data_IF_519169955999
#
_entry.id   IF_519169955999
#
_cell.length_a   1.000
_cell.length_b   1.000
_cell.length_c   1.000
_cell.angle_alpha   90.00
_cell.angle_beta   90.00
_cell.angle_gamma   90.00
#
_symmetry.space_group_name_H-M   'P 1'
#
loop_
_entity.id
_entity.type
_entity.pdbx_description
1 polymer ?
#
# COMPACT_ATOMS: atom_id res chain seq x y z
N UNK A 1 -28.59 57.88 -34.54
CA UNK A 1 -27.74 57.07 -33.40
C UNK A 1 -28.32 55.30 -33.24
N UNK A 2 -29.68 55.62 -32.64
CA UNK A 2 -30.29 53.86 -32.73
C UNK A 2 -29.86 52.85 -33.91
N UNK A 3 -30.50 54.07 -35.32
CA UNK A 3 -30.82 53.31 -36.79
C UNK A 3 -28.99 52.98 -37.32
N UNK A 4 -28.03 53.76 -36.28
CA UNK A 4 -27.12 53.52 -37.33
C UNK A 4 -26.03 52.73 -36.21
N UNK A 5 -26.78 52.25 -35.34
CA UNK A 5 -26.17 50.61 -34.60
C UNK A 5 -27.22 49.47 -35.23
N UNK A 6 -27.92 49.84 -35.37
CA UNK A 6 -28.93 48.90 -36.04
C UNK A 6 -28.23 48.32 -37.16
N UNK A 7 -27.74 49.45 -38.24
CA UNK A 7 -27.16 49.22 -39.58
C UNK A 7 -25.79 48.91 -39.29
N UNK A 8 -25.20 48.61 -38.13
CA UNK A 8 -23.87 48.76 -38.09
C UNK A 8 -24.08 46.76 -37.42
N UNK A 9 -24.96 46.42 -36.73
CA UNK A 9 -25.18 45.27 -36.11
C UNK A 9 -25.50 43.82 -37.70
N UNK A 10 -26.59 44.50 -38.37
CA UNK A 10 -26.82 44.22 -39.38
C UNK A 10 -25.96 43.84 -40.59
N UNK A 11 -24.83 44.73 -40.96
CA UNK A 11 -23.85 44.30 -42.19
C UNK A 11 -23.26 43.78 -41.43
N UNK A 12 -22.55 43.82 -40.18
CA UNK A 12 -21.20 42.81 -39.67
C UNK A 12 -22.00 41.51 -38.59
N UNK A 13 -23.21 41.65 -38.69
CA UNK A 13 -23.99 40.41 -38.03
C UNK A 13 -23.24 39.31 -38.08
N UNK A 14 -22.81 38.60 -39.26
CA UNK A 14 -21.90 36.92 -39.69
C UNK A 14 -20.56 37.16 -39.44
N UNK A 15 -19.50 38.00 -38.51
CA UNK A 15 -18.72 38.51 -38.28
C UNK A 15 -18.83 38.05 -36.48
N UNK A 16 -19.56 38.79 -36.02
CA UNK A 16 -19.88 39.19 -34.89
C UNK A 16 -20.71 37.47 -34.45
N UNK A 17 -21.17 36.78 -34.91
CA UNK A 17 -21.70 35.41 -34.88
C UNK A 17 -20.40 34.68 -34.68
N UNK A 18 -19.45 34.67 -36.11
CA UNK A 18 -18.29 33.22 -35.81
C UNK A 18 -17.42 34.37 -34.83
N UNK A 19 -17.09 35.02 -34.34
CA UNK A 19 -16.32 35.59 -33.46
C UNK A 19 -16.74 35.19 -32.02
N UNK A 20 -18.28 35.30 -31.77
CA UNK A 20 -18.67 34.36 -30.68
C UNK A 20 -19.09 33.24 -30.71
N UNK A 21 -19.17 32.57 -32.01
CA UNK A 21 -18.89 31.14 -31.75
C UNK A 21 -17.52 30.95 -32.00
N UNK A 22 -16.57 31.63 -32.29
CA UNK A 22 -14.75 31.21 -31.68
C UNK A 22 -14.55 31.15 -29.82
N UNK A 23 -15.40 32.19 -29.58
CA UNK A 23 -14.94 32.93 -28.05
C UNK A 23 -16.26 31.22 -27.31
N UNK A 24 -17.23 30.71 -27.52
CA UNK A 24 -17.91 30.25 -27.27
C UNK A 24 -17.70 28.68 -27.17
N UNK A 25 -17.04 28.37 -28.48
CA UNK A 25 -16.20 27.03 -28.68
C UNK A 25 -14.97 26.89 -27.51
N UNK A 26 -14.22 27.84 -27.59
CA UNK A 26 -12.64 28.08 -26.97
C UNK A 26 -13.16 28.19 -25.31
N UNK A 27 -14.35 28.80 -24.67
CA UNK A 27 -14.28 28.38 -23.21
C UNK A 27 -14.96 27.12 -23.51
N UNK A 28 -15.59 26.67 -23.83
CA UNK A 28 -16.16 25.03 -23.68
C UNK A 28 -15.27 24.14 -23.80
N UNK A 29 -13.97 24.13 -24.76
CA UNK A 29 -13.12 23.53 -24.55
C UNK A 29 -12.16 23.53 -23.55
N UNK A 30 -12.26 24.95 -23.06
CA UNK A 30 -11.02 25.19 -21.74
C UNK A 30 -11.90 24.38 -20.44
N UNK A 31 -13.14 24.48 -20.07
CA UNK A 31 -14.02 24.07 -19.82
C UNK A 31 -13.60 22.34 -19.42
N UNK A 32 -13.94 22.19 -20.83
CA UNK A 32 -13.71 20.31 -20.99
C UNK A 32 -12.43 20.08 -20.41
N UNK A 33 -11.25 20.64 -20.66
CA UNK A 33 -10.19 20.49 -20.34
C UNK A 33 -10.01 20.07 -18.71
N UNK A 34 -11.00 21.24 -18.04
CA UNK A 34 -10.44 21.37 -17.00
C UNK A 34 -11.25 20.49 -15.72
N UNK A 35 -12.20 20.06 -16.70
CA UNK A 35 -13.15 18.90 -15.73
C UNK A 35 -12.72 17.98 -15.81
N UNK A 36 -12.22 17.27 -17.16
CA UNK A 36 -11.42 15.96 -17.02
C UNK A 36 -9.96 16.10 -16.30
N UNK A 37 -9.34 16.74 -15.95
CA UNK A 37 -8.21 17.26 -14.91
C UNK A 37 -8.90 17.03 -13.17
N UNK A 38 -9.93 17.83 -13.18
CA UNK A 38 -10.25 17.69 -11.74
C UNK A 38 -11.15 16.04 -11.69
N UNK A 39 -11.83 15.57 -12.63
CA UNK A 39 -12.23 14.02 -12.53
C UNK A 39 -10.86 12.99 -12.87
N UNK A 40 -10.22 13.61 -12.98
CA UNK A 40 -8.42 12.87 -12.77
C UNK A 40 -8.14 12.93 -11.23
N UNK A 41 -8.30 13.87 -10.82
CA UNK A 41 -7.58 14.03 -9.64
C UNK A 41 -8.62 13.79 -8.50
N UNK A 42 -9.98 13.37 -8.06
CA UNK A 42 -10.66 12.71 -7.87
C UNK A 42 -10.56 11.90 -7.86
N UNK A 43 -10.58 10.88 -9.04
CA UNK A 43 -10.33 9.40 -9.15
C UNK A 43 -9.22 8.95 -8.96
N UNK A 44 -8.15 9.79 -8.48
CA UNK A 44 -7.32 9.39 -7.55
C UNK A 44 -7.19 9.39 -6.25
N UNK A 45 -7.55 10.70 -5.74
CA UNK A 45 -8.07 11.22 -4.42
C UNK A 45 -8.92 9.67 -3.76
N UNK A 46 -10.07 9.69 -4.39
CA UNK A 46 -10.78 7.94 -4.11
C UNK A 46 -9.66 6.85 -4.11
N UNK A 47 -9.23 6.68 -4.71
CA UNK A 47 -8.02 5.47 -4.58
C UNK A 47 -6.90 5.67 -3.77
N UNK A 48 -6.36 6.73 -3.42
CA UNK A 48 -5.58 7.07 -2.22
C UNK A 48 -6.64 6.80 -0.89
N UNK A 49 -7.98 7.52 -0.67
CA UNK A 49 -8.84 7.40 -0.07
C UNK A 49 -9.45 6.38 0.65
N UNK A 50 -8.90 5.03 -0.31
CA UNK A 50 -9.01 3.45 0.15
C UNK A 50 -8.55 2.28 0.11
N UNK A 51 -6.92 2.79 0.16
CA UNK A 51 -5.95 2.23 0.08
C UNK A 51 -5.76 1.39 0.99
N UNK A 52 -5.65 -0.12 1.16
CA UNK A 52 -5.23 -1.01 2.46
C UNK A 52 -3.74 -0.45 3.10
N UNK A 53 -3.79 -0.62 4.26
CA UNK A 53 -2.30 -0.33 4.96
C UNK A 53 -2.26 -1.47 5.78
N UNK A 54 -1.38 -2.64 5.74
CA UNK A 54 -1.25 -3.53 6.32
C UNK A 54 0.07 -2.98 6.89
N UNK A 55 -0.30 -3.48 8.59
CA UNK A 55 0.81 -3.21 9.69
C UNK A 55 0.91 -4.87 10.33
N UNK A 56 2.32 -5.16 10.54
CA UNK A 56 2.91 -6.54 11.54
C UNK A 56 2.51 -5.15 13.03
N UNK A 57 1.58 -5.51 14.07
CA UNK A 57 1.37 -5.15 14.99
C UNK A 57 2.36 -5.88 16.25
N UNK A 58 2.51 -7.27 15.88
CA UNK A 58 3.20 -8.36 17.34
C UNK A 58 3.60 -9.36 16.50
N UNK A 59 4.96 -9.55 17.01
CA UNK A 59 5.25 -11.20 16.77
C UNK A 59 5.50 -11.58 18.20
N UNK A 60 4.54 -12.59 19.02
CA UNK A 60 4.44 -13.26 19.88
C UNK A 60 5.63 -14.49 19.89
N UNK A 61 6.76 -14.04 20.02
CA UNK A 61 7.53 -15.47 20.10
C UNK A 61 7.35 -16.40 21.71
N UNK A 62 7.32 -15.05 22.54
CA UNK A 62 6.92 -16.26 23.94
C UNK A 62 5.92 -17.61 23.73
N UNK A 63 5.64 -17.52 22.29
CA UNK A 63 4.69 -19.11 21.93
C UNK A 63 5.21 -19.56 21.00
N UNK A 64 6.30 -19.36 20.84
CA UNK A 64 7.15 -20.59 19.92
C UNK A 64 6.77 -21.80 20.73
N UNK A 65 5.87 -22.49 20.14
CA UNK A 65 5.56 -23.89 20.83
C UNK A 65 6.77 -24.93 20.18
N UNK A 66 8.00 -25.04 20.86
CA UNK A 66 8.80 -26.73 20.57
C UNK A 66 7.97 -27.56 20.17
N UNK A 67 7.91 -27.72 19.17
CA UNK A 67 6.99 -28.81 19.10
C UNK A 67 7.45 -30.27 18.39
N UNK A 68 9.34 -30.47 19.30
CA UNK A 68 10.14 -31.56 19.34
C UNK A 68 10.93 -31.47 17.82
N UNK A 69 10.12 -30.45 16.73
CA UNK A 69 10.63 -30.43 16.06
C UNK A 69 10.49 -29.28 14.83
N UNK A 70 9.53 -28.66 15.39
CA UNK A 70 9.03 -27.13 15.00
C UNK A 70 9.03 -26.14 15.72
N UNK A 71 9.35 -25.16 14.97
CA UNK A 71 8.99 -24.18 15.32
C UNK A 71 7.93 -22.89 14.56
N UNK A 72 7.06 -22.14 15.85
CA UNK A 72 5.81 -21.65 15.32
C UNK A 72 6.50 -20.07 15.46
N UNK A 73 6.34 -19.06 14.64
CA UNK A 73 6.08 -17.70 15.11
C UNK A 73 4.72 -17.46 14.69
N UNK A 74 3.80 -16.99 15.37
CA UNK A 74 2.39 -16.05 14.98
C UNK A 74 2.70 -14.21 14.90
N UNK A 75 2.27 -14.05 13.71
CA UNK A 75 2.63 -12.29 13.20
C UNK A 75 1.00 -12.55 13.47
N UNK A 76 0.86 -11.32 13.95
CA UNK A 76 -0.51 -10.06 13.89
C UNK A 76 -0.42 -9.33 12.96
N UNK A 77 -1.15 -9.57 11.70
CA UNK A 77 -1.75 -8.29 11.32
C UNK A 77 -2.66 -8.06 11.09
N UNK A 78 -2.69 -6.26 11.39
CA UNK A 78 -3.65 -5.08 11.16
C UNK A 78 -3.52 -4.61 9.93
N UNK A 79 -5.12 -4.52 9.54
CA UNK A 79 -5.31 -3.15 8.28
C UNK A 79 -5.80 -2.42 9.10
N UNK A 80 -4.82 -1.28 9.33
CA UNK A 80 -5.43 0.39 9.31
C UNK A 80 -5.82 1.38 8.07
N UNK A 81 -5.95 0.63 6.96
CA UNK A 81 -5.82 1.33 5.89
C UNK A 81 -7.34 1.29 5.89
N UNK A 82 -7.81 2.47 4.92
CA UNK A 82 -9.31 2.63 4.86
C UNK A 82 -10.17 1.85 3.67
N UNK A 83 -9.01 0.88 2.59
CA UNK A 83 -9.43 -0.12 2.45
C UNK A 83 -9.57 -1.65 2.34
N UNK A 84 -9.69 -2.38 2.06
CA UNK A 84 -9.67 -3.83 1.93
C UNK A 84 -8.29 -4.35 1.58
N UNK A 85 -7.79 -5.51 1.60
CA UNK A 85 -6.20 -5.90 1.10
C UNK A 85 -7.10 -6.74 0.99
N UNK A 86 -6.62 -7.50 -0.75
CA UNK A 86 -6.89 -8.32 -1.26
C UNK A 86 -5.51 -9.25 -1.63
N UNK A 87 -5.46 -10.69 -1.73
CA UNK A 87 -4.39 -11.51 -1.95
C UNK A 87 -2.96 -11.52 -0.74
N UNK A 88 -3.51 -11.52 -0.02
CA UNK A 88 -1.91 -11.06 0.64
C UNK A 88 -1.18 -12.03 1.03
N UNK A 89 0.33 -11.43 0.56
CA UNK A 89 1.05 -12.99 0.16
C UNK A 89 2.31 -12.38 1.29
N UNK A 90 2.49 -12.93 2.51
CA UNK A 90 3.28 -12.64 3.59
C UNK A 90 4.44 -13.78 3.46
N UNK A 91 5.72 -12.89 3.77
CA UNK A 91 7.40 -13.45 3.47
C UNK A 91 7.72 -13.43 4.59
N UNK A 92 8.18 -14.62 5.99
CA UNK A 92 9.22 -14.37 6.41
C UNK A 92 10.83 -14.74 5.46
N UNK A 93 12.13 -13.55 6.21
CA UNK A 93 13.23 -13.95 5.41
C UNK A 93 14.33 -13.47 6.57
N UNK A 94 15.41 -14.16 7.15
CA UNK A 94 16.42 -14.21 7.99
C UNK A 94 17.81 -13.66 7.52
N UNK A 95 18.30 -12.96 8.02
CA UNK A 95 19.15 -12.12 7.48
C UNK A 95 20.55 -13.41 7.08
N UNK A 96 20.26 -14.45 7.81
CA UNK A 96 22.08 -16.04 7.38
C UNK A 96 21.10 -16.90 6.92
N UNK A 97 20.11 -16.91 6.65
CA UNK A 97 19.35 -18.64 5.91
C UNK A 97 18.56 -17.59 4.75
N UNK A 98 18.09 -17.96 3.30
CA UNK A 98 17.09 -17.92 2.49
C UNK A 98 16.03 -18.97 3.00
N UNK A 99 15.88 -18.97 4.13
CA UNK A 99 14.50 -20.10 4.54
C UNK A 99 13.48 -19.12 4.27
N UNK A 100 12.53 -18.79 2.73
CA UNK A 100 11.23 -17.83 2.70
C UNK A 100 10.30 -19.06 3.01
N UNK A 101 9.20 -18.75 4.17
CA UNK A 101 8.00 -19.31 4.68
C UNK A 101 7.11 -18.33 4.00
N UNK A 102 6.26 -18.76 3.02
CA UNK A 102 5.34 -17.89 2.08
C UNK A 102 4.09 -18.88 3.26
N UNK A 103 3.35 -17.25 3.48
CA UNK A 103 1.47 -17.76 3.52
C UNK A 103 0.98 -16.72 2.64
N UNK A 104 -0.58 -17.76 2.11
CA UNK A 104 -1.15 -16.68 0.82
C UNK A 104 -2.48 -16.88 2.06
N UNK A 105 -3.45 -15.27 2.27
CA UNK A 105 -4.63 -14.95 2.64
C UNK A 105 -5.33 -14.69 1.64
N UNK A 106 -6.28 -14.69 1.59
CA UNK A 106 -7.32 -14.01 0.37
C UNK A 106 -7.31 -12.81 0.43
N UNK A 107 -7.79 -12.28 1.94
CA UNK A 107 -8.66 -11.12 2.16
C UNK A 107 -8.26 -10.74 3.70
N UNK A 108 -8.38 -9.92 3.98
CA UNK A 108 -8.15 -8.78 5.25
C UNK A 108 -9.17 -7.51 4.98
N UNK A 109 -10.12 -7.21 6.25
CA UNK A 109 -11.21 -6.34 5.47
C UNK A 109 -9.93 -5.00 6.48
N UNK A 110 -10.88 -3.93 6.28
CA UNK A 110 -10.81 -2.77 7.08
C UNK A 110 -10.85 -2.58 8.84
N UNK A 111 -9.90 -2.50 9.72
CA UNK A 111 -9.83 -3.26 10.94
C UNK A 111 -9.75 -4.19 11.35
N UNK A 112 -9.75 -5.28 10.27
CA UNK A 112 -9.50 -6.36 10.49
C UNK A 112 -8.11 -7.01 11.14
N UNK A 113 -8.28 -7.61 12.57
CA UNK A 113 -6.79 -8.21 13.04
C UNK A 113 -6.80 -9.85 12.10
N UNK A 114 -5.55 -10.73 11.50
CA UNK A 114 -5.45 -11.80 11.33
C UNK A 114 -4.03 -12.20 11.95
N UNK A 115 -3.87 -13.56 12.19
CA UNK A 115 -2.66 -14.49 12.66
C UNK A 115 -2.56 -15.07 11.61
N UNK A 116 -1.25 -14.78 11.08
CA UNK A 116 -0.29 -15.48 10.42
C UNK A 116 0.55 -16.72 11.19
N UNK A 117 0.35 -18.14 10.84
CA UNK A 117 1.66 -18.68 11.30
C UNK A 117 2.76 -19.18 10.58
N UNK A 118 4.01 -18.50 11.13
CA UNK A 118 5.02 -19.33 10.41
C UNK A 118 5.42 -20.17 10.94
N UNK A 119 5.83 -21.19 9.97
CA UNK A 119 5.92 -22.61 10.44
C UNK A 119 7.22 -22.94 10.15
N UNK A 120 8.45 -23.46 11.20
CA UNK A 120 9.71 -23.79 10.66
C UNK A 120 10.06 -24.94 11.15
N UNK A 121 10.61 -25.61 10.08
CA UNK A 121 11.60 -27.26 10.66
C UNK A 121 12.91 -27.09 11.42
N UNK A 122 12.84 -27.81 12.78
CA UNK A 122 14.36 -27.10 13.68
C UNK A 122 15.20 -27.64 12.92
N UNK A 123 15.37 -28.70 11.95
CA UNK A 123 16.84 -28.41 10.94
C UNK A 123 17.07 -27.27 9.85
N UNK A 124 16.27 -26.41 9.97
CA UNK A 124 16.57 -24.95 8.79
C UNK A 124 16.61 -23.91 10.14
N UNK A 125 16.78 -24.40 11.61
CA UNK A 125 16.51 -23.04 12.44
C UNK A 125 17.11 -23.10 13.60
N UNK A 126 17.97 -24.58 13.74
CA UNK A 126 18.96 -24.63 14.85
C UNK A 126 20.08 -23.91 15.10
N UNK A 127 20.24 -22.78 14.06
CA UNK A 127 21.63 -21.76 14.28
C UNK A 127 20.97 -20.12 14.52
N UNK A 128 19.74 -20.50 13.96
CA UNK A 128 18.66 -18.81 14.05
C UNK A 128 18.21 -18.45 15.35
N UNK A 129 17.80 -19.82 15.84
CA UNK A 129 17.19 -19.29 17.06
C UNK A 129 17.95 -19.95 18.38
N UNK A 130 19.08 -20.18 17.80
CA UNK A 130 20.23 -20.54 19.02
C UNK A 130 20.29 -18.57 19.80
N UNK A 131 20.28 -18.94 21.18
CA UNK A 131 20.61 -17.25 21.61
C UNK A 131 22.39 -17.24 21.62
N UNK A 132 22.68 -16.61 20.42
CA UNK A 132 23.83 -16.40 20.24
C UNK A 132 24.08 -15.14 20.88
N UNK A 133 25.21 -14.48 21.14
CA UNK A 133 25.94 -13.16 21.62
C UNK A 133 25.37 -12.10 20.49
N UNK A 134 25.19 -12.09 19.02
CA UNK A 134 24.36 -11.57 18.28
C UNK A 134 23.12 -11.16 17.94
N UNK A 135 22.90 -10.12 17.26
CA UNK A 135 21.16 -10.02 17.11
C UNK A 135 21.17 -10.47 15.80
N UNK A 136 20.52 -11.03 15.82
CA UNK A 136 19.45 -11.11 14.04
C UNK A 136 18.44 -10.53 13.67
N UNK A 137 18.47 -10.15 12.47
CA UNK A 137 17.60 -9.28 11.80
C UNK A 137 16.31 -10.79 11.08
N UNK A 138 15.32 -9.93 11.59
CA UNK A 138 14.06 -10.54 11.30
C UNK A 138 13.31 -10.13 10.60
N UNK A 139 13.17 -9.78 8.47
CA UNK A 139 12.92 -9.44 8.14
C UNK A 139 11.00 -9.98 7.49
N UNK A 140 10.05 -8.76 7.98
CA UNK A 140 9.01 -10.05 7.13
C UNK A 140 8.28 -8.74 6.31
N UNK A 141 7.61 -9.20 5.07
CA UNK A 141 7.45 -8.82 3.71
C UNK A 141 6.10 -9.27 3.65
N UNK A 142 4.99 -8.11 3.18
CA UNK A 142 3.68 -8.68 3.31
C UNK A 142 3.24 -7.83 1.63
N UNK A 143 3.10 -8.35 1.04
CA UNK A 143 2.61 -7.86 -0.73
C UNK A 143 1.24 -7.82 -0.53
N UNK A 144 0.39 -7.21 -0.88
CA UNK A 144 -0.91 -7.13 -0.79
C UNK A 144 -1.75 -6.75 -2.06
N UNK A 145 -3.32 -6.87 -2.49
CA UNK A 145 -3.95 -6.00 -3.62
C UNK A 145 -4.80 -5.17 -3.14
N UNK A 146 -4.50 -3.52 -3.35
CA UNK A 146 -5.68 -3.05 -3.04
C UNK A 146 -6.84 -3.51 -4.51
N UNK A 147 -8.12 -2.83 -3.79
CA UNK A 147 -9.20 -3.12 -4.96
C UNK A 147 -9.64 -2.79 -6.06
N UNK A 148 -8.43 -1.83 -6.31
CA UNK A 148 -8.07 -1.78 -8.10
C UNK A 148 -6.84 -2.30 -8.25
N UNK A 149 -6.85 -3.61 -7.89
CA UNK A 149 -5.67 -4.68 -8.55
C UNK A 149 -4.45 -4.02 -8.29
N UNK A 150 -4.02 -2.94 -7.80
CA UNK A 150 -2.79 -2.25 -7.29
C UNK A 150 -2.05 -3.42 -6.76
N UNK A 151 -0.80 -3.47 -6.61
CA UNK A 151 0.44 -4.44 -5.71
C UNK A 151 0.96 -3.40 -4.76
N UNK A 152 0.70 -3.63 -3.53
CA UNK A 152 1.30 -3.11 -2.59
C UNK A 152 1.91 -3.93 -1.66
N UNK A 153 2.82 -3.16 -1.15
CA UNK A 153 4.07 -3.92 -0.14
C UNK A 153 4.55 -3.54 0.84
N UNK A 154 4.24 -3.91 1.89
CA UNK A 154 5.05 -3.31 3.23
C UNK A 154 6.16 -4.30 4.01
N UNK A 155 7.25 -3.61 4.01
CA UNK A 155 8.39 -4.82 5.05
C UNK A 155 8.31 -4.12 6.02
N UNK A 156 8.78 -5.02 7.66
CA UNK A 156 8.97 -4.78 8.25
C UNK A 156 10.25 -5.79 8.87
N UNK A 157 10.74 -4.82 9.72
CA UNK A 157 12.40 -5.72 10.30
C UNK A 157 12.26 -5.66 11.82
N UNK A 158 12.89 -6.55 12.04
CA UNK A 158 12.84 -7.12 13.59
C UNK A 158 13.86 -7.51 14.31
N UNK A 159 14.57 -7.18 15.47
CA UNK A 159 15.04 -7.75 16.22
C UNK A 159 14.78 -8.93 17.22
N UNK A 160 15.61 -9.80 16.97
CA UNK A 160 15.59 -10.88 17.74
C UNK A 160 16.43 -10.74 18.91
N UNK A 161 16.10 -11.16 20.04
CA UNK A 161 17.32 -10.46 21.55
C UNK A 161 17.27 -12.14 21.51
N UNK A 162 18.58 -12.02 22.47
CA UNK A 162 19.38 -12.88 23.34
C UNK A 162 18.04 -14.00 24.24
N UNK A 163 17.40 -13.49 24.94
CA UNK A 163 16.53 -14.25 24.98
C UNK A 163 14.88 -14.68 24.16
N UNK A 164 14.98 -14.67 22.80
CA UNK A 164 13.97 -14.99 22.12
C UNK A 164 12.97 -14.03 21.91
N UNK A 165 13.13 -13.00 22.44
CA UNK A 165 12.18 -11.83 22.27
C UNK A 165 12.04 -10.99 20.59
N UNK A 166 11.23 -10.53 20.09
CA UNK A 166 11.39 -10.36 19.05
C UNK A 166 10.98 -8.46 19.27
N UNK A 167 11.87 -7.37 19.14
CA UNK A 167 11.50 -6.07 19.31
C UNK A 167 11.13 -5.93 17.99
N UNK A 168 10.31 -5.01 17.23
CA UNK A 168 10.22 -4.30 16.49
C UNK A 168 11.13 -3.13 16.72
N UNK A 169 12.02 -3.09 15.41
CA UNK A 169 12.52 -1.54 15.33
C UNK A 169 12.00 -0.52 14.93
N UNK A 170 12.15 0.31 15.82
CA UNK A 170 11.03 1.89 15.72
C UNK A 170 12.16 2.80 15.53
N UNK A 171 12.45 3.02 14.62
CA UNK A 171 13.38 4.53 13.76
C UNK A 171 14.38 4.22 13.62
N UNK A 172 14.88 4.65 12.36
CA UNK A 172 16.00 4.20 11.80
C UNK A 172 15.57 3.95 10.12
N UNK A 173 16.31 4.17 9.02
CA UNK A 173 16.43 3.73 7.37
C UNK A 173 16.02 1.96 7.38
N UNK A 174 16.38 1.28 8.61
CA UNK A 174 16.05 0.33 9.28
C UNK A 174 14.83 -0.66 9.82
N UNK A 175 14.13 0.41 10.33
CA UNK A 175 13.22 0.63 11.02
C UNK A 175 11.60 0.58 10.88
N UNK A 176 11.48 1.64 9.72
CA UNK A 176 10.40 2.47 9.23
C UNK A 176 9.33 1.36 8.45
N UNK A 177 7.91 1.24 8.84
CA UNK A 177 7.06 0.57 7.53
C UNK A 177 7.24 1.18 6.11
N UNK A 178 8.35 0.26 5.24
CA UNK A 178 8.62 0.85 4.00
C UNK A 178 6.93 0.28 3.19
N UNK A 179 6.31 1.43 2.67
CA UNK A 179 4.94 0.98 2.49
C UNK A 179 6.08 1.22 0.70
N UNK A 180 5.99 0.42 -0.24
CA UNK A 180 6.23 0.31 -1.46
C UNK A 180 4.99 0.35 -2.26
N UNK A 181 4.89 0.90 -3.48
CA UNK A 181 4.68 0.41 -4.69
C UNK A 181 4.90 -0.63 -5.59
N UNK A 182 4.68 -1.56 -5.98
CA UNK A 182 4.94 -3.17 -6.33
C UNK A 182 4.98 -2.31 -8.29
N UNK A 183 5.38 -2.00 -9.14
CA UNK A 183 5.43 -2.19 -10.59
C UNK A 183 5.03 -3.62 -11.08
N UNK A 184 4.21 -4.49 -11.22
CA UNK A 184 4.40 -5.13 -12.52
C UNK A 184 4.85 -5.33 -14.04
#
# INVERSE_FOLDING_TARGET
>A
MLIDIVNFLNHNSGVIQAITTIVLTTITFFYMLYTKRTVKELALQREYGILPILIIEDVDVKKIKNLKKTIIIPIKINNVGNGPAFQVDAHLSVSEQPTINSFKQSFIGKGEVKYINFVFKKEHTKDIFKPTREIKLINVSIDFHSAYHKCHGTIQSFHLSKEGDLHKLTGGEDGGINLFHKEE
#
